data_IF_519473645314
#
_entry.id   IF_519473645314
#
_cell.length_a   1.000
_cell.length_b   1.000
_cell.length_c   1.000
_cell.angle_alpha   90.00
_cell.angle_beta   90.00
_cell.angle_gamma   90.00
#
_symmetry.space_group_name_H-M   'P 1'
#
loop_
_entity.id
_entity.type
_entity.pdbx_description
1 polymer ?
#
# COMPACT_ATOMS: atom_id res chain seq x y z
N UNK A 1 25.07 19.73 -2.78
CA UNK A 1 23.75 18.77 -3.87
C UNK A 1 22.72 19.39 -3.64
N UNK A 2 22.48 19.88 -4.91
CA UNK A 2 20.64 20.03 -4.77
C UNK A 2 19.49 19.01 -4.31
N UNK A 3 19.13 19.40 -2.84
CA UNK A 3 17.75 18.46 -2.14
C UNK A 3 17.03 17.59 -3.67
N UNK A 4 16.74 16.73 -3.98
CA UNK A 4 15.80 15.92 -4.94
C UNK A 4 14.73 16.80 -4.71
N UNK A 5 14.15 16.66 -5.72
CA UNK A 5 12.38 17.78 -6.15
C UNK A 5 11.61 16.10 -5.99
N UNK A 6 10.48 16.51 -5.08
CA UNK A 6 8.85 15.23 -5.12
C UNK A 6 8.45 16.30 -5.44
N UNK A 7 6.80 15.35 -5.57
CA UNK A 7 5.85 16.29 -6.54
C UNK A 7 4.41 15.48 -4.89
N UNK A 8 3.53 16.89 -4.56
CA UNK A 8 2.15 16.43 -3.91
C UNK A 8 1.59 16.47 -4.85
N UNK A 9 0.38 15.82 -4.77
CA UNK A 9 -0.81 15.69 -5.56
C UNK A 9 -1.89 15.49 -4.17
N UNK A 10 -3.03 16.67 -4.27
CA UNK A 10 -4.02 17.05 -3.48
C UNK A 10 -5.43 16.17 -4.14
N UNK A 11 -6.11 15.23 -3.69
CA UNK A 11 -7.14 14.43 -4.85
C UNK A 11 -8.30 14.87 -3.76
N UNK A 12 -9.68 14.82 -4.35
CA UNK A 12 -10.63 14.55 -3.95
C UNK A 12 -11.17 12.58 -3.60
N UNK A 13 -12.16 12.68 -2.12
CA UNK A 13 -11.91 10.72 -1.81
C UNK A 13 -13.23 10.77 -3.00
N UNK A 14 -14.43 11.61 -3.01
CA UNK A 14 -15.36 10.98 -3.90
C UNK A 14 -15.73 12.60 -5.07
N UNK A 15 -15.46 11.50 -6.47
CA UNK A 15 -15.68 12.20 -7.48
C UNK A 15 -17.11 12.06 -8.62
N UNK A 16 -17.52 12.50 -8.42
CA UNK A 16 -18.80 12.37 -9.68
C UNK A 16 -18.47 12.68 -10.97
N UNK A 17 -19.25 11.77 -11.57
CA UNK A 17 -18.75 11.94 -13.44
C UNK A 17 -20.41 11.58 -14.00
N UNK A 18 -20.54 12.09 -14.79
CA UNK A 18 -22.02 11.85 -15.69
C UNK A 18 -23.01 10.96 -14.37
N UNK A 19 -22.92 11.49 -13.11
CA UNK A 19 -23.85 11.11 -12.10
C UNK A 19 -23.53 9.94 -11.26
N UNK A 20 -22.23 9.38 -11.36
CA UNK A 20 -21.32 7.81 -10.96
C UNK A 20 -20.45 8.38 -10.01
N UNK A 21 -20.72 8.37 -8.92
CA UNK A 21 -19.86 8.73 -7.81
C UNK A 21 -18.77 7.75 -7.67
N UNK A 22 -17.38 7.79 -8.11
CA UNK A 22 -16.44 7.41 -7.89
C UNK A 22 -15.74 7.18 -6.64
N UNK A 23 -14.52 6.17 -6.04
CA UNK A 23 -14.16 5.89 -4.95
C UNK A 23 -12.15 6.54 -5.68
N UNK A 24 -11.98 7.41 -5.52
CA UNK A 24 -10.69 8.11 -6.32
C UNK A 24 -9.60 6.97 -6.04
N UNK A 25 -9.34 6.63 -4.20
CA UNK A 25 -8.37 5.84 -3.95
C UNK A 25 -8.59 4.04 -4.51
N UNK A 26 -9.91 3.64 -4.10
CA UNK A 26 -9.99 2.47 -4.89
C UNK A 26 -9.48 2.58 -6.32
N UNK A 27 -10.18 3.23 -7.37
CA UNK A 27 -10.12 3.37 -8.74
C UNK A 27 -8.70 3.10 -8.72
N UNK A 28 -7.53 3.72 -8.28
CA UNK A 28 -6.12 3.64 -8.46
C UNK A 28 -5.52 2.73 -8.01
N UNK A 29 -5.92 2.10 -6.89
CA UNK A 29 -5.37 0.91 -6.46
C UNK A 29 -5.84 -0.63 -7.01
N UNK A 30 -6.93 -0.47 -7.48
CA UNK A 30 -7.83 -1.45 -8.88
C UNK A 30 -6.73 -1.34 -10.09
N UNK A 31 -6.24 -0.60 -10.33
CA UNK A 31 -5.34 -0.38 -11.48
C UNK A 31 -4.09 -0.31 -11.16
N UNK A 32 -3.43 -0.14 -10.02
CA UNK A 32 -1.81 -0.49 -9.65
C UNK A 32 -1.64 -2.12 -9.14
N UNK A 33 -2.75 -2.75 -8.34
CA UNK A 33 -2.71 -3.99 -8.40
C UNK A 33 -2.59 -5.28 -9.36
N UNK A 34 -3.32 -4.30 -10.11
CA UNK A 34 -3.91 -5.52 -11.39
C UNK A 34 -2.26 -5.29 -12.95
N UNK A 35 -1.88 -3.91 -12.56
CA UNK A 35 -0.88 -3.69 -13.27
C UNK A 35 0.65 -3.08 -12.86
N UNK A 36 0.80 -3.82 -11.41
CA UNK A 36 1.53 -2.94 -10.92
C UNK A 36 2.77 -1.84 -11.43
N UNK A 37 1.86 -0.70 -11.82
CA UNK A 37 1.86 0.49 -12.51
C UNK A 37 0.74 1.30 -12.08
N UNK A 38 0.52 2.41 -11.93
CA UNK A 38 -0.28 3.43 -12.01
C UNK A 38 0.06 4.76 -13.03
N UNK A 39 -0.73 5.53 -13.67
CA UNK A 39 -0.92 6.62 -14.22
C UNK A 39 -1.45 7.57 -13.93
N UNK A 40 -1.22 8.60 -13.16
CA UNK A 40 -1.97 9.34 -11.80
C UNK A 40 -2.27 10.72 -12.64
N UNK A 41 -3.68 11.33 -13.20
CA UNK A 41 -3.66 12.12 -13.74
C UNK A 41 -4.13 13.55 -12.20
N UNK A 42 -3.91 14.72 -12.56
CA UNK A 42 -4.28 15.53 -12.16
C UNK A 42 -5.46 16.38 -12.65
N UNK A 43 -6.64 16.64 -12.11
CA UNK A 43 -7.36 17.65 -12.73
C UNK A 43 -7.20 19.14 -12.41
N UNK A 44 -6.97 19.55 -13.70
CA UNK A 44 -7.37 21.35 -13.36
C UNK A 44 -8.23 22.06 -13.86
N UNK A 45 -9.24 22.81 -13.78
CA UNK A 45 -10.00 24.15 -14.45
C UNK A 45 -9.59 25.02 -15.49
N UNK A 46 -7.72 25.24 -15.59
CA UNK A 46 -6.95 25.71 -16.20
C UNK A 46 -6.31 25.25 -17.35
N UNK A 47 -5.41 26.18 -17.94
CA UNK A 47 -4.90 25.70 -19.10
C UNK A 47 -3.40 25.79 -18.87
N UNK A 48 -3.47 25.63 -17.63
CA UNK A 48 -1.59 25.91 -16.98
C UNK A 48 -1.26 24.52 -16.41
N UNK A 49 0.08 24.01 -16.79
CA UNK A 49 0.82 22.83 -16.75
C UNK A 49 0.60 22.74 -14.49
N UNK A 50 0.33 21.62 -14.47
CA UNK A 50 0.69 21.17 -13.41
C UNK A 50 1.64 21.35 -12.70
N UNK A 51 2.96 21.37 -13.08
CA UNK A 51 3.92 20.92 -13.02
C UNK A 51 4.97 22.24 -13.64
N UNK A 52 5.29 22.91 -13.86
CA UNK A 52 6.80 23.26 -14.65
C UNK A 52 7.76 23.01 -15.55
N UNK A 53 8.03 23.05 -16.51
CA UNK A 53 8.51 22.06 -17.49
C UNK A 53 10.25 21.94 -17.12
N UNK A 54 10.76 23.07 -16.33
CA UNK A 54 11.93 22.63 -15.67
C UNK A 54 11.86 21.92 -14.62
N UNK A 55 10.90 21.91 -13.68
CA UNK A 55 10.53 20.59 -12.41
C UNK A 55 10.96 19.69 -13.15
N UNK A 56 9.62 19.32 -14.24
CA UNK A 56 9.40 18.16 -14.64
C UNK A 56 11.27 17.25 -15.03
N UNK A 57 11.45 18.48 -15.89
CA UNK A 57 12.77 18.02 -16.58
C UNK A 57 13.58 17.42 -15.13
N UNK A 58 14.21 18.05 -14.37
CA UNK A 58 14.58 17.99 -12.99
C UNK A 58 14.59 16.40 -12.42
N UNK A 59 12.62 16.75 -12.43
CA UNK A 59 12.67 14.96 -11.93
C UNK A 59 13.18 14.04 -12.87
N UNK A 60 12.83 13.94 -14.29
CA UNK A 60 13.57 13.23 -14.97
C UNK A 60 14.75 12.67 -15.27
N UNK A 61 15.78 13.78 -15.14
CA UNK A 61 17.04 13.48 -14.96
C UNK A 61 17.74 13.29 -13.17
N UNK A 62 16.83 13.30 -12.02
CA UNK A 62 17.29 12.83 -11.06
C UNK A 62 16.84 10.68 -11.02
N UNK A 63 15.63 10.68 -11.75
CA UNK A 63 15.45 9.29 -11.69
C UNK A 63 16.23 8.87 -13.16
N UNK A 64 16.64 9.31 -13.94
CA UNK A 64 18.17 8.72 -15.09
C UNK A 64 19.32 8.95 -14.38
N UNK A 65 19.59 9.54 -13.02
CA UNK A 65 20.70 9.28 -12.25
C UNK A 65 20.28 8.28 -11.76
N UNK A 66 19.28 7.59 -11.01
CA UNK A 66 19.63 6.85 -9.84
C UNK A 66 18.93 7.64 -8.79
N UNK A 67 18.44 8.58 -8.80
CA UNK A 67 17.94 9.42 -7.62
C UNK A 67 16.81 9.68 -7.13
N UNK A 68 15.86 8.98 -6.58
CA UNK A 68 14.31 8.50 -6.18
C UNK A 68 14.24 9.78 -5.89
N UNK A 69 12.77 9.74 -6.79
CA UNK A 69 11.78 10.87 -6.86
C UNK A 69 10.25 10.13 -6.14
N UNK A 70 9.80 10.84 -5.43
CA UNK A 70 8.91 10.60 -5.03
C UNK A 70 7.23 11.51 -5.22
N UNK A 71 6.27 10.70 -5.42
CA UNK A 71 5.19 11.59 -5.75
C UNK A 71 4.23 11.11 -4.33
N UNK A 72 3.53 12.02 -3.35
CA UNK A 72 2.62 11.96 -2.74
C UNK A 72 1.36 11.91 -2.73
N UNK A 73 0.47 11.85 -2.75
CA UNK A 73 -1.10 11.76 -2.87
C UNK A 73 -1.91 11.99 -1.58
N UNK A 74 -2.70 13.43 -1.30
CA UNK A 74 -3.10 13.63 -0.06
C UNK A 74 -4.48 14.01 0.04
N UNK A 75 -5.29 13.71 0.62
CA UNK A 75 -6.49 13.77 0.79
C UNK A 75 -6.96 15.21 0.64
N UNK A 76 -7.59 15.54 0.13
CA UNK A 76 -8.39 17.24 -0.08
C UNK A 76 -9.54 16.69 1.21
N UNK A 77 -9.38 17.20 2.26
CA UNK A 77 -10.45 17.27 3.27
C UNK A 77 -10.25 18.23 4.39
N UNK A 78 -11.56 18.64 5.07
CA UNK A 78 -11.07 19.66 5.88
C UNK A 78 -10.81 19.14 7.07
N UNK A 79 -11.33 17.77 7.59
CA UNK A 79 -10.78 16.96 8.84
C UNK A 79 -9.08 16.29 9.12
N UNK A 80 -9.24 16.23 10.39
CA UNK A 80 -7.87 15.55 11.05
C UNK A 80 -7.49 14.44 10.39
N UNK A 81 -8.47 13.71 9.92
CA UNK A 81 -8.21 12.12 9.46
C UNK A 81 -8.20 12.30 7.70
N UNK A 82 -6.97 12.23 7.66
CA UNK A 82 -6.48 12.31 5.84
C UNK A 82 -5.95 11.14 5.43
N UNK A 83 -6.34 10.51 4.24
CA UNK A 83 -5.29 9.50 3.79
C UNK A 83 -4.29 9.92 2.61
N UNK A 84 -3.23 9.59 3.28
CA UNK A 84 -1.70 9.89 2.39
C UNK A 84 -0.68 8.10 1.58
N UNK A 85 -0.87 8.51 0.76
CA UNK A 85 -0.40 7.92 0.17
C UNK A 85 0.75 8.40 -0.68
N UNK A 86 2.32 7.08 -1.27
CA UNK A 86 3.61 7.98 -1.90
C UNK A 86 3.54 6.76 -2.79
N UNK A 87 4.29 7.23 -3.85
CA UNK A 87 4.65 6.56 -5.01
C UNK A 87 6.01 7.08 -5.32
N UNK A 88 6.79 5.71 -6.25
CA UNK A 88 8.38 5.96 -6.27
C UNK A 88 7.97 6.77 -8.46
N UNK A 89 8.48 7.51 -8.19
CA UNK A 89 8.07 8.42 -9.81
C UNK A 89 9.06 7.34 -10.90
N UNK A 90 8.15 7.45 -11.84
CA UNK A 90 9.65 6.83 -12.81
C UNK A 90 9.49 7.87 -13.49
N UNK A 91 8.12 8.67 -14.44
CA UNK A 91 8.41 9.83 -15.29
C UNK A 91 6.58 10.81 -14.51
N UNK A 92 6.88 12.26 -15.04
CA UNK A 92 6.23 12.79 -15.49
C UNK A 92 5.91 13.42 -16.47
N UNK A 93 4.70 13.46 -17.12
CA UNK A 93 4.06 14.36 -18.40
C UNK A 93 3.22 15.40 -18.20
N UNK A 94 3.31 15.83 -19.27
CA UNK A 94 2.57 17.24 -19.24
C UNK A 94 1.19 17.01 -19.65
N UNK A 95 0.68 18.06 -19.58
CA UNK A 95 -0.85 18.25 -20.07
C UNK A 95 -1.18 17.68 -21.68
N UNK A 96 -1.77 16.68 -22.28
CA UNK A 96 -1.90 16.27 -23.55
C UNK A 96 -0.40 15.37 -24.05
N UNK A 97 0.43 15.18 -23.51
CA UNK A 97 1.60 14.41 -23.65
C UNK A 97 1.31 13.06 -24.21
N UNK A 98 0.48 12.37 -23.32
CA UNK A 98 -0.28 11.41 -23.32
C UNK A 98 -1.29 11.25 -24.44
N UNK A 99 -1.14 10.58 -25.86
CA UNK A 99 -1.86 10.45 -26.84
C UNK A 99 -2.84 9.40 -26.79
N UNK A 100 -4.12 9.65 -27.56
CA UNK A 100 -5.39 9.14 -27.03
C UNK A 100 -5.22 7.85 -27.51
N UNK A 101 -4.31 7.43 -28.74
CA UNK A 101 -3.56 5.85 -28.46
C UNK A 101 -2.88 5.57 -27.64
N UNK A 102 -2.35 5.90 -26.81
CA UNK A 102 -0.78 5.76 -25.96
C UNK A 102 -1.55 4.38 -25.19
N UNK A 103 -0.73 3.41 -24.85
CA UNK A 103 -0.41 2.19 -24.21
C UNK A 103 -1.13 2.53 -22.73
N UNK A 104 -0.13 3.64 -22.54
CA UNK A 104 0.03 4.38 -20.80
C UNK A 104 -1.37 4.24 -20.73
N UNK A 105 -2.21 4.40 -20.92
CA UNK A 105 -4.38 4.39 -20.83
C UNK A 105 -4.20 3.10 -20.34
N UNK A 106 -3.88 1.90 -20.35
CA UNK A 106 -3.99 0.91 -19.74
C UNK A 106 -3.37 1.05 -18.07
N UNK A 107 -2.88 1.76 -17.73
CA UNK A 107 -2.57 2.20 -16.30
C UNK A 107 -3.28 3.67 -15.56
N UNK A 108 -3.98 4.27 -16.36
CA UNK A 108 -5.05 5.36 -15.55
C UNK A 108 -6.73 4.28 -15.49
N UNK A 109 -6.73 4.96 -14.07
CA UNK A 109 -8.71 4.44 -14.00
C UNK A 109 -9.02 4.85 -14.85
N UNK A 110 -10.22 3.88 -15.29
CA UNK A 110 -11.23 4.16 -16.18
C UNK A 110 -12.31 5.22 -16.12
N UNK A 111 -12.11 5.72 -15.21
CA UNK A 111 -13.30 6.61 -14.66
C UNK A 111 -13.45 8.27 -15.46
N UNK A 112 -11.89 7.98 -16.09
CA UNK A 112 -10.94 9.13 -16.74
C UNK A 112 -9.80 8.73 -18.08
N UNK A 113 -9.41 7.48 -17.85
CA UNK A 113 -9.17 6.99 -19.09
C UNK A 113 -9.24 7.46 -20.54
N UNK A 114 -10.77 7.51 -20.66
CA UNK A 114 -11.39 7.59 -21.98
C UNK A 114 -11.61 9.42 -22.11
N UNK A 115 -11.24 10.18 -21.85
CA UNK A 115 -10.97 11.50 -21.66
C UNK A 115 -9.50 11.71 -22.16
N UNK A 116 -8.79 11.03 -21.79
CA UNK A 116 -7.26 11.15 -22.14
C UNK A 116 -6.83 11.43 -23.44
N UNK A 117 -5.71 11.93 -24.17
CA UNK A 117 -4.92 12.72 -25.25
C UNK A 117 -6.70 13.18 -26.02
N UNK A 118 -7.72 13.60 -25.79
CA UNK A 118 -9.01 14.09 -26.33
C UNK A 118 -8.89 15.37 -26.20
N UNK A 119 -10.06 15.77 -26.96
CA UNK A 119 -10.34 17.63 -26.70
C UNK A 119 -10.92 17.84 -24.88
N UNK A 120 -11.38 16.71 -24.62
CA UNK A 120 -12.10 16.58 -23.11
C UNK A 120 -11.03 16.42 -21.96
N UNK A 121 -9.83 16.11 -22.06
CA UNK A 121 -9.07 16.08 -21.35
C UNK A 121 -9.23 17.29 -20.30
N UNK A 122 -8.93 17.38 -19.07
CA UNK A 122 -9.06 18.23 -17.93
C UNK A 122 -7.62 18.34 -17.29
N UNK A 123 -6.84 16.99 -17.65
CA UNK A 123 -5.67 16.91 -16.94
C UNK A 123 -4.32 17.95 -16.86
N UNK A 124 -3.63 18.05 -15.96
CA UNK A 124 -2.82 19.57 -15.57
C UNK A 124 -1.61 18.69 -15.64
N UNK A 125 -1.27 17.32 -15.30
CA UNK A 125 0.08 16.71 -14.82
C UNK A 125 -1.01 15.13 -14.96
N UNK A 126 0.32 14.18 -16.16
CA UNK A 126 0.32 13.08 -15.25
C UNK A 126 1.60 12.66 -14.18
N UNK A 127 1.13 11.67 -13.08
CA UNK A 127 2.48 10.97 -12.49
C UNK A 127 2.72 9.60 -12.94
N UNK A 128 3.17 9.15 -13.38
CA UNK A 128 4.37 7.62 -13.61
C UNK A 128 4.58 7.11 -12.68
N UNK A 129 3.98 5.95 -11.51
CA UNK A 129 4.59 5.55 -10.22
C UNK A 129 4.76 3.92 -10.40
N UNK A 130 6.20 3.95 -9.97
CA UNK A 130 6.25 1.94 -10.17
C UNK A 130 5.41 1.22 -8.23
N UNK A 131 5.49 2.47 -7.61
CA UNK A 131 4.90 2.23 -5.80
C UNK A 131 3.55 2.75 -5.73
N UNK A 132 2.81 2.42 -4.76
CA UNK A 132 1.63 3.45 -4.21
C UNK A 132 1.16 2.34 -3.24
N UNK A 133 2.02 3.46 -2.24
CA UNK A 133 2.17 2.53 -0.94
C UNK A 133 1.31 3.75 0.60
N UNK A 134 0.13 3.37 1.00
CA UNK A 134 -0.34 4.31 2.44
C UNK A 134 0.64 4.66 3.05
N UNK A 135 0.84 5.58 3.57
CA UNK A 135 1.53 5.87 4.66
C UNK A 135 0.46 6.76 6.40
N UNK A 136 1.22 6.89 7.28
CA UNK A 136 0.85 7.13 8.40
C UNK A 136 0.60 8.96 7.92
N UNK A 137 -0.74 9.55 8.32
CA UNK A 137 -0.90 10.95 7.65
C UNK A 137 -0.34 12.14 8.14
N UNK A 138 0.59 11.86 9.29
CA UNK A 138 0.85 12.67 10.62
C UNK A 138 2.49 12.76 9.37
N UNK A 139 2.92 12.06 8.37
CA UNK A 139 3.81 12.47 7.38
C UNK A 139 3.86 13.53 6.85
N UNK A 140 2.90 14.07 6.50
CA UNK A 140 2.68 15.17 5.76
C UNK A 140 3.03 16.17 6.36
N UNK A 141 3.31 16.53 7.63
CA UNK A 141 4.25 17.12 8.51
C UNK A 141 5.46 17.07 7.89
N UNK A 142 6.01 15.90 7.47
CA UNK A 142 7.43 15.84 6.52
C UNK A 142 8.02 16.53 5.43
N UNK A 143 6.35 16.78 4.87
CA UNK A 143 6.51 17.66 3.51
C UNK A 143 6.45 18.70 2.96
N UNK A 144 7.62 19.28 2.79
CA UNK A 144 7.65 21.37 2.52
C UNK A 144 7.53 21.29 1.23
N UNK A 145 7.04 22.59 1.12
CA UNK A 145 6.62 23.26 -0.48
C UNK A 145 8.03 23.82 -0.56
N UNK A 146 8.75 23.63 -1.71
CA UNK A 146 10.28 23.71 -2.51
C UNK A 146 9.92 25.77 -2.42
N UNK A 147 9.05 26.02 -2.93
CA UNK A 147 9.05 27.60 -3.37
C UNK A 147 8.90 28.04 -1.97
N UNK A 148 8.27 27.81 -0.89
CA UNK A 148 7.90 28.50 0.10
C UNK A 148 8.49 28.06 1.14
N UNK A 149 8.60 26.74 1.57
CA UNK A 149 9.86 26.50 2.81
C UNK A 149 8.52 26.10 4.02
N UNK A 150 6.86 25.88 3.69
CA UNK A 150 6.25 25.89 4.15
C UNK A 150 5.95 24.40 4.20
N UNK A 151 5.20 24.14 5.57
CA UNK A 151 5.03 22.19 5.62
C UNK A 151 3.35 22.85 4.17
N UNK A 152 3.17 21.39 3.84
CA UNK A 152 1.96 21.04 2.53
C UNK A 152 0.66 21.03 3.13
N UNK A 153 0.54 21.22 4.34
CA UNK A 153 -0.52 21.23 5.13
C UNK A 153 -0.82 22.11 5.78
N UNK A 154 -0.14 23.12 5.70
CA UNK A 154 -0.39 24.75 6.04
C UNK A 154 -0.94 25.88 4.93
N UNK A 155 -0.65 25.10 3.35
CA UNK A 155 -1.16 25.39 2.13
C UNK A 155 -2.41 25.39 2.22
N UNK A 156 -3.36 26.94 2.15
CA UNK A 156 -4.66 26.68 2.30
C UNK A 156 -5.54 27.02 0.84
N UNK A 157 -4.64 27.57 -0.22
CA UNK A 157 -4.51 27.86 -1.55
C UNK A 157 -5.44 26.71 -2.21
N UNK A 158 -6.25 26.99 -3.15
CA UNK A 158 -7.01 26.03 -4.69
C UNK A 158 -5.63 25.21 -5.10
N UNK A 159 -4.42 25.64 -4.72
CA UNK A 159 -3.92 24.57 -5.82
C UNK A 159 -3.93 22.90 -5.47
N UNK A 160 -3.68 22.16 -6.60
CA UNK A 160 -3.86 20.47 -6.20
C UNK A 160 -2.31 20.08 -5.74
N UNK A 161 -1.23 20.79 -7.15
CA UNK A 161 -0.30 20.13 -7.42
C UNK A 161 1.50 21.14 -6.33
N UNK A 162 1.72 20.77 -5.84
CA UNK A 162 2.94 21.09 -5.43
C UNK A 162 4.60 20.96 -5.78
N UNK A 163 5.61 21.27 -5.86
CA UNK A 163 6.64 20.84 -5.64
C UNK A 163 7.02 20.65 -4.59
N UNK A 164 7.90 19.82 -3.97
CA UNK A 164 8.53 19.45 -2.38
C UNK A 164 9.36 18.42 -2.56
N UNK A 165 10.02 18.91 -1.30
CA UNK A 165 11.29 18.66 -0.29
C UNK A 165 10.57 18.24 0.67
N UNK A 166 11.40 16.81 1.18
CA UNK A 166 11.06 16.19 2.07
C UNK A 166 12.30 16.09 3.20
N UNK A 167 12.20 15.38 4.15
CA UNK A 167 12.91 15.56 5.38
C UNK A 167 13.96 13.84 5.13
N UNK A 168 15.23 13.81 6.03
CA UNK A 168 15.40 12.65 5.88
C UNK A 168 15.02 11.31 6.51
N UNK A 169 14.56 11.87 7.50
CA UNK A 169 13.17 10.53 8.88
C UNK A 169 12.56 10.12 6.98
N UNK A 170 11.65 10.94 6.58
CA UNK A 170 10.68 10.41 5.60
C UNK A 170 10.92 9.73 4.28
N UNK A 171 12.33 10.61 4.11
CA UNK A 171 12.82 9.83 2.81
C UNK A 171 13.42 8.26 3.37
N UNK A 172 14.24 8.29 4.75
CA UNK A 172 14.91 7.20 4.66
C UNK A 172 13.86 6.16 5.18
N UNK A 173 12.44 6.22 5.91
CA UNK A 173 10.95 5.49 6.08
C UNK A 173 10.91 4.69 4.51
N UNK A 174 10.79 5.83 3.84
CA UNK A 174 10.30 4.96 2.54
C UNK A 174 11.20 4.18 1.86
N UNK A 175 12.38 4.34 1.94
CA UNK A 175 13.26 3.53 1.49
C UNK A 175 13.29 2.33 2.14
N UNK A 176 13.56 2.03 3.43
CA UNK A 176 13.19 1.20 4.21
C UNK A 176 11.65 0.42 3.69
N UNK A 177 10.67 0.32 3.23
CA UNK A 177 9.87 0.30 2.97
C UNK A 177 9.63 -0.47 1.66
N UNK A 178 10.78 0.48 0.57
CA UNK A 178 10.88 -0.17 -0.36
C UNK A 178 11.85 -1.17 -0.61
N UNK A 179 13.03 -0.91 0.46
CA UNK A 179 13.88 -2.48 0.66
C UNK A 179 13.54 -3.32 1.35
N UNK A 180 12.73 -3.54 1.86
CA UNK A 180 12.36 -4.92 3.06
C UNK A 180 10.24 -4.58 2.72
N UNK A 181 10.42 -5.61 1.94
CA UNK A 181 8.72 -6.43 2.04
C UNK A 181 7.97 -6.59 2.83
N UNK A 182 8.50 -7.44 4.39
CA UNK A 182 8.11 -7.91 4.83
C UNK A 182 7.41 -6.53 5.85
N UNK A 183 8.58 -5.95 6.45
CA UNK A 183 8.53 -4.93 7.22
C UNK A 183 7.51 -3.75 6.77
N UNK A 184 7.63 -3.63 5.39
CA UNK A 184 6.51 -2.64 4.29
C UNK A 184 4.87 -3.26 4.63
N UNK A 185 4.54 -4.58 4.23
CA UNK A 185 3.76 -5.06 4.82
C UNK A 185 3.10 -4.84 6.06
N UNK A 186 3.95 -5.50 7.27
CA UNK A 186 3.75 -4.85 8.92
C UNK A 186 3.03 -3.63 8.67
N UNK A 187 4.34 -2.48 8.51
CA UNK A 187 3.76 -1.39 8.16
C UNK A 187 2.29 -0.85 7.88
N UNK A 188 2.16 -1.49 6.49
CA UNK A 188 0.58 -1.50 6.38
C UNK A 188 -0.59 -1.72 6.93
N UNK A 189 -0.23 -2.96 7.34
CA UNK A 189 -1.76 -3.68 8.21
C UNK A 189 -1.36 -2.57 9.69
N UNK A 190 -0.59 -2.13 10.46
CA UNK A 190 -0.44 -1.11 11.59
C UNK A 190 -1.58 0.14 10.94
N UNK A 191 -1.55 0.62 9.82
CA UNK A 191 -2.36 2.00 9.33
C UNK A 191 -3.31 1.36 8.47
N UNK A 192 -3.47 0.12 9.01
CA UNK A 192 -5.57 0.19 8.45
C UNK A 192 -6.21 0.43 9.46
N UNK A 193 -6.99 0.84 9.46
CA UNK A 193 -8.54 1.45 10.45
C UNK A 193 -9.57 0.94 10.45
N UNK A 194 -9.44 -0.52 11.50
CA UNK A 194 -10.25 -1.55 11.58
C UNK A 194 -10.73 -1.54 13.15
N UNK A 195 -12.24 -0.72 13.08
CA UNK A 195 -12.61 -0.53 14.63
C UNK A 195 -12.52 -2.07 15.24
N UNK A 196 -12.63 -2.44 16.90
CA UNK A 196 -12.45 -3.27 17.48
C UNK A 196 -13.46 -4.35 17.43
N UNK A 197 -14.82 -4.07 17.19
CA UNK A 197 -16.14 -4.86 16.56
C UNK A 197 -15.94 -5.47 15.05
N UNK A 198 -15.38 -6.33 14.90
CA UNK A 198 -14.95 -7.39 13.90
C UNK A 198 -15.34 -8.87 14.48
N UNK A 199 -16.25 -9.30 13.35
CA UNK A 199 -16.99 -10.48 13.43
C UNK A 199 -15.96 -11.36 12.37
N UNK A 200 -16.31 -12.69 12.56
CA UNK A 200 -15.16 -13.34 12.22
C UNK A 200 -15.90 -13.77 10.97
N UNK A 201 -15.13 -13.90 9.46
CA UNK A 201 -15.28 -13.83 8.30
C UNK A 201 -14.93 -15.02 6.99
N UNK A 202 -15.11 -16.47 8.21
CA UNK A 202 -14.32 -17.09 7.56
C UNK A 202 -14.99 -18.05 6.28
N UNK A 203 -15.73 -17.30 5.06
CA UNK A 203 -15.93 -17.46 4.00
C UNK A 203 -14.85 -17.45 3.29
N UNK A 204 -14.90 -18.31 1.77
CA UNK A 204 -14.10 -18.98 0.78
C UNK A 204 -13.64 -17.62 0.01
N UNK A 205 -12.99 -17.01 -0.24
CA UNK A 205 -12.26 -15.64 -1.19
C UNK A 205 -11.89 -15.85 -2.66
N UNK A 206 -12.17 -15.54 -3.25
CA UNK A 206 -11.28 -16.29 -4.83
C UNK A 206 -10.19 -15.67 -4.71
N UNK A 207 -8.80 -16.42 -5.23
CA UNK A 207 -7.53 -16.03 -5.55
C UNK A 207 -7.51 -14.70 -6.15
N UNK A 208 -6.38 -13.95 -4.94
CA UNK A 208 -5.81 -12.53 -5.28
C UNK A 208 -5.31 -12.18 -6.94
N UNK A 209 -4.85 -11.41 -7.35
CA UNK A 209 -4.49 -11.44 -8.53
C UNK A 209 -2.63 -11.78 -8.26
N UNK A 210 -2.09 -12.27 -9.26
CA UNK A 210 -0.67 -12.50 -8.81
C UNK A 210 0.07 -11.35 -9.28
N UNK A 211 1.11 -10.85 -8.85
CA UNK A 211 1.64 -9.56 -9.25
C UNK A 211 3.50 -10.27 -9.87
N UNK A 212 3.84 -9.75 -11.09
CA UNK A 212 5.02 -10.66 -11.64
C UNK A 212 6.18 -9.26 -11.24
N UNK A 213 7.49 -9.15 -10.09
CA UNK A 213 8.14 -8.07 -10.62
C UNK A 213 9.62 -8.82 -10.50
N UNK A 214 10.04 -8.09 -11.90
CA UNK A 214 11.80 -8.44 -12.02
C UNK A 214 12.05 -10.06 -12.16
N UNK A 215 11.03 -10.62 -12.55
CA UNK A 215 10.78 -12.19 -12.84
C UNK A 215 10.24 -12.96 -12.05
N UNK A 216 10.25 -12.75 -10.60
CA UNK A 216 9.24 -13.21 -9.36
C UNK A 216 7.75 -12.97 -9.10
N UNK A 217 7.35 -14.04 -9.17
CA UNK A 217 5.34 -13.88 -8.94
C UNK A 217 5.19 -13.99 -7.85
N UNK A 218 4.40 -12.62 -7.09
CA UNK A 218 4.02 -13.31 -5.60
C UNK A 218 2.64 -13.31 -5.94
N UNK A 219 1.58 -13.44 -4.68
CA UNK A 219 0.11 -12.97 -4.43
C UNK A 219 0.20 -11.69 -3.82
N UNK A 220 -0.71 -11.56 -3.83
CA UNK A 220 -0.54 -9.60 -3.49
C UNK A 220 -1.75 -10.10 -1.72
N UNK A 221 -1.18 -10.04 -1.04
CA UNK A 221 -1.88 -9.39 0.80
C UNK A 221 -2.17 -8.33 0.77
N UNK A 222 -3.94 -8.79 1.44
CA UNK A 222 -4.44 -7.56 1.75
C UNK A 222 -4.24 -6.93 3.33
N UNK A 223 -3.83 -5.77 3.61
CA UNK A 223 -3.42 -5.44 4.68
C UNK A 223 -4.66 -5.84 5.92
N UNK A 224 -5.72 -5.12 5.54
CA UNK A 224 -6.93 -5.42 6.18
C UNK A 224 -7.60 -6.01 6.38
N UNK A 225 -7.75 -7.48 6.06
CA UNK A 225 -7.93 -8.85 6.53
C UNK A 225 -6.48 -8.97 7.37
N UNK A 226 -5.35 -8.77 7.78
CA UNK A 226 -4.10 -9.26 8.55
C UNK A 226 -4.97 -7.88 9.88
N UNK A 227 -5.07 -7.22 9.24
CA UNK A 227 -5.63 -6.33 10.88
C UNK A 227 -6.69 -7.13 11.70
N UNK A 228 -7.32 -7.31 10.73
CA UNK A 228 -8.85 -7.91 11.33
C UNK A 228 -8.16 -8.89 12.24
N UNK A 229 -7.36 -10.00 11.48
CA UNK A 229 -6.90 -10.71 12.28
C UNK A 229 -6.26 -10.93 13.92
N UNK A 230 -5.19 -9.60 13.67
CA UNK A 230 -4.99 -8.92 14.86
C UNK A 230 -5.99 -8.78 15.56
N UNK A 231 -7.14 -7.72 15.15
CA UNK A 231 -8.08 -7.78 16.03
C UNK A 231 -8.78 -8.35 16.83
N UNK A 232 -9.13 -9.21 16.05
CA UNK A 232 -9.65 -10.70 16.39
C UNK A 232 -9.11 -11.40 17.69
N UNK A 233 -8.00 -11.10 17.85
CA UNK A 233 -6.89 -11.81 18.69
C UNK A 233 -6.53 -11.16 19.64
N UNK A 234 -7.33 -10.05 20.12
CA UNK A 234 -7.22 -9.03 20.78
C UNK A 234 -5.69 -8.47 21.00
N UNK A 235 -5.07 -7.70 19.91
CA UNK A 235 -3.75 -8.02 20.04
C UNK A 235 -2.88 -8.67 20.80
N UNK A 236 -3.00 -9.51 21.08
CA UNK A 236 -2.51 -10.90 21.66
C UNK A 236 -1.81 -11.66 20.94
N UNK A 237 -0.47 -12.51 21.57
CA UNK A 237 0.24 -13.64 20.37
C UNK A 237 -0.30 -15.00 20.69
N UNK A 238 -0.99 -15.35 19.83
CA UNK A 238 -1.44 -16.44 19.38
C UNK A 238 -0.90 -17.90 19.90
N UNK A 239 0.37 -18.30 20.30
CA UNK A 239 1.02 -18.85 20.79
C UNK A 239 1.50 -18.80 22.43
N UNK A 240 1.32 -17.85 22.78
CA UNK A 240 1.23 -17.20 24.09
C UNK A 240 0.63 -16.39 24.52
N UNK A 241 -0.65 -15.83 25.18
CA UNK A 241 -1.02 -14.78 25.37
C UNK A 241 -0.71 -13.78 26.51
N UNK A 242 0.09 -14.01 26.75
CA UNK A 242 1.23 -13.48 28.40
C UNK A 242 2.25 -12.95 27.37
N UNK A 243 2.79 -13.08 25.95
CA UNK A 243 3.52 -12.35 25.47
C UNK A 243 3.08 -10.73 25.36
N UNK A 244 3.71 -10.14 25.81
CA UNK A 244 4.16 -8.37 25.72
C UNK A 244 4.96 -8.08 25.38
N UNK A 245 4.80 -7.26 24.21
CA UNK A 245 6.11 -6.63 23.67
C UNK A 245 5.97 -5.06 24.03
N UNK A 246 5.36 -4.05 23.45
CA UNK A 246 5.20 -2.76 23.97
C UNK A 246 4.30 -2.36 23.27
N UNK A 247 3.33 -0.82 23.40
CA UNK A 247 2.22 -0.22 23.39
C UNK A 247 2.77 0.84 21.55
N UNK A 248 2.25 0.48 20.43
CA UNK A 248 2.26 0.59 19.77
C UNK A 248 1.61 2.14 19.43
N UNK A 249 2.94 2.83 19.03
CA UNK A 249 2.30 4.28 18.86
C UNK A 249 0.87 4.92 17.57
N UNK A 250 1.38 3.65 16.98
CA UNK A 250 -0.17 3.57 16.04
C UNK A 250 -1.50 2.90 16.23
N UNK A 251 -1.74 1.99 16.83
CA UNK A 251 -2.56 1.17 17.50
C UNK A 251 -2.94 1.83 18.81
N UNK A 252 -2.09 1.74 19.74
CA UNK A 252 -2.06 2.40 21.13
C UNK A 252 -2.70 0.75 21.96
N UNK A 253 -2.33 -0.41 21.01
CA UNK A 253 -2.51 -1.47 21.80
C UNK A 253 -0.99 -2.14 21.92
N UNK A 254 -1.01 -3.82 22.42
CA UNK A 254 0.12 -4.43 22.57
C UNK A 254 0.84 -4.76 20.90
N UNK A 255 2.36 -4.73 20.73
CA UNK A 255 2.59 -4.84 19.19
C UNK A 255 2.52 -6.36 19.08
N UNK A 256 2.02 -6.38 17.81
CA UNK A 256 1.97 -8.08 17.30
C UNK A 256 1.98 -7.68 15.80
N UNK A 257 2.51 -8.42 15.00
CA UNK A 257 2.79 -9.16 14.10
C UNK A 257 1.87 -9.86 13.12
N UNK A 258 1.25 -9.63 12.20
CA UNK A 258 0.76 -10.56 11.29
C UNK A 258 1.42 -11.40 10.90
N UNK A 259 0.87 -12.86 10.46
CA UNK A 259 1.96 -13.91 9.74
C UNK A 259 0.52 -14.79 9.41
N UNK A 260 0.97 -15.40 7.95
CA UNK A 260 0.12 -16.07 7.29
C UNK A 260 0.96 -17.88 7.69
N UNK A 261 0.36 -18.76 8.06
CA UNK A 261 0.42 -20.14 8.93
C UNK A 261 0.62 -20.44 7.62
N UNK A 262 -0.13 -20.58 6.24
CA UNK A 262 0.05 -21.13 5.24
C UNK A 262 1.24 -20.22 4.72
N UNK A 263 2.39 -20.02 4.35
CA UNK A 263 2.67 -19.12 3.64
C UNK A 263 2.17 -19.28 2.53
N UNK A 264 2.57 -17.55 2.08
CA UNK A 264 1.99 -16.59 0.68
C UNK A 264 2.17 -17.71 -0.48
N UNK A 265 3.90 -18.14 -0.24
CA UNK A 265 4.39 -18.54 -1.61
C UNK A 265 3.70 -19.87 -2.27
N UNK A 266 2.75 -20.51 -0.93
CA UNK A 266 2.24 -21.77 -1.27
C UNK A 266 0.65 -21.71 -1.76
N UNK A 267 0.40 -20.53 -2.46
CA UNK A 267 -0.72 -20.08 -2.84
C UNK A 267 -1.55 -20.88 -3.99
N UNK A 268 -0.35 -21.32 -4.52
CA UNK A 268 -0.67 -22.30 -5.95
C UNK A 268 -1.03 -23.69 -5.90
N UNK A 269 -1.04 -23.80 -4.58
CA UNK A 269 -1.95 -25.45 -3.92
C UNK A 269 -2.99 -25.39 -3.90
N UNK A 270 -3.52 -24.37 -3.69
CA UNK A 270 -4.41 -24.12 -3.25
C UNK A 270 -5.29 -23.06 -4.29
N UNK A 271 -7.38 -23.84 -5.07
CA UNK A 271 -8.11 -22.97 -5.37
C UNK A 271 -8.37 -22.27 -4.82
N UNK A 272 -8.74 -21.80 -3.40
CA UNK A 272 -9.16 -20.38 -3.16
C UNK A 272 -8.34 -19.76 -2.53
N UNK A 273 -8.35 -18.64 -2.04
CA UNK A 273 -7.22 -17.70 -1.13
C UNK A 273 -6.87 -18.10 -0.19
N UNK A 274 -5.57 -18.03 -0.11
CA UNK A 274 -5.08 -18.43 1.78
C UNK A 274 -4.93 -16.99 2.47
N UNK A 275 -5.04 -16.16 1.78
CA UNK A 275 -5.43 -14.65 2.13
C UNK A 275 -6.59 -14.32 2.89
N UNK A 276 -6.74 -14.81 4.28
CA UNK A 276 -8.40 -14.93 4.61
C UNK A 276 -7.54 -14.86 6.15
N UNK A 277 -8.54 -14.30 7.20
CA UNK A 277 -8.89 -14.50 8.37
C UNK A 277 -7.90 -15.43 8.92
N UNK A 278 -8.85 -16.31 8.49
CA UNK A 278 -8.47 -18.25 9.25
C UNK A 278 -6.85 -18.47 8.98
N UNK A 279 -6.17 -18.25 8.45
CA UNK A 279 -4.82 -18.36 7.75
C UNK A 279 -3.77 -17.53 8.66
N UNK A 280 -4.20 -16.38 9.31
CA UNK A 280 -3.25 -15.27 9.65
C UNK A 280 -3.19 -15.41 11.43
N UNK A 281 -2.02 -15.03 11.76
CA UNK A 281 -1.92 -15.46 13.18
C UNK A 281 -1.15 -14.07 13.70
N UNK A 282 -1.85 -13.70 15.00
CA UNK A 282 -1.34 -12.79 15.55
C UNK A 282 0.09 -13.03 16.87
N UNK A 283 1.22 -12.57 16.73
CA UNK A 283 2.25 -12.81 16.88
C UNK A 283 3.13 -12.02 17.55
N UNK A 284 3.71 -12.13 18.57
CA UNK A 284 4.35 -11.35 19.56
C UNK A 284 5.94 -11.28 18.57
N UNK A 285 6.95 -10.15 18.32
CA UNK A 285 7.84 -9.84 17.32
C UNK A 285 9.05 -10.97 17.37
N UNK A 286 9.08 -11.50 18.64
CA UNK A 286 9.86 -12.41 19.08
C UNK A 286 9.32 -13.66 18.47
N UNK A 287 7.99 -14.09 18.40
CA UNK A 287 7.58 -15.54 17.92
C UNK A 287 7.43 -15.76 16.97
N UNK A 288 7.12 -14.13 16.22
CA UNK A 288 6.98 -14.28 14.53
C UNK A 288 8.66 -14.64 14.21
N UNK A 289 10.29 -14.01 14.55
CA UNK A 289 11.27 -14.01 13.48
C UNK A 289 11.61 -15.31 14.36
N UNK A 290 11.07 -16.06 15.26
CA UNK A 290 11.24 -17.33 15.72
C UNK A 290 10.94 -18.79 14.54
N UNK A 291 9.83 -17.96 14.03
CA UNK A 291 9.11 -19.22 13.12
C UNK A 291 9.94 -18.93 11.62
N UNK A 292 10.48 -17.64 11.49
CA UNK A 292 11.44 -17.35 10.09
C UNK A 292 12.95 -17.93 10.04
N UNK A 293 13.39 -17.91 11.36
CA UNK A 293 14.58 -17.67 11.85
C UNK A 293 15.39 -19.11 12.42
N UNK A 294 14.63 -19.59 13.37
CA UNK A 294 14.79 -20.47 14.00
C UNK A 294 15.27 -21.61 13.20
N UNK A 295 15.60 -22.93 14.32
CA UNK A 295 15.75 -24.30 13.53
C UNK A 295 14.23 -24.97 13.91
N UNK A 296 14.26 -25.41 12.56
CA UNK A 296 12.71 -26.43 12.54
C UNK A 296 12.53 -27.01 13.83
N UNK A 297 13.43 -27.94 14.32
CA UNK A 297 12.61 -28.98 15.75
C UNK A 297 12.63 -27.98 16.93
N UNK A 298 12.84 -26.48 16.60
CA UNK A 298 12.20 -25.49 17.93
C UNK A 298 10.89 -25.23 16.93
N UNK A 299 10.68 -24.93 16.03
CA UNK A 299 9.39 -24.23 15.62
C UNK A 299 7.89 -25.43 15.31
N UNK A 300 8.72 -26.69 15.42
CA UNK A 300 7.51 -27.88 15.07
C UNK A 300 6.65 -27.83 16.09
N UNK A 301 6.51 -28.18 16.80
CA UNK A 301 4.97 -27.74 18.14
C UNK A 301 4.40 -26.51 18.54
N UNK A 302 5.18 -25.88 17.46
CA UNK A 302 4.99 -24.47 17.66
C UNK A 302 3.83 -24.07 16.06
N UNK A 303 4.45 -24.83 15.15
CA UNK A 303 3.34 -24.85 13.95
C UNK A 303 1.76 -25.69 14.04
N UNK A 304 2.55 -27.09 14.73
CA UNK A 304 1.45 -27.31 15.31
C UNK A 304 0.71 -27.48 16.49
N UNK A 305 0.25 -26.63 17.21
CA UNK A 305 -0.50 -25.94 18.01
C UNK A 305 -1.39 -25.13 17.04
N UNK A 306 -0.46 -23.53 16.43
CA UNK A 306 -1.23 -23.15 15.22
C UNK A 306 -2.03 -23.57 14.57
N UNK A 307 -1.77 -24.83 13.86
CA UNK A 307 -2.73 -25.54 13.14
C UNK A 307 -4.09 -25.96 13.69
N UNK A 308 -3.84 -26.76 14.95
CA UNK A 308 -4.85 -27.19 15.70
C UNK A 308 -5.86 -26.23 16.24
N UNK A 309 -5.30 -25.59 16.35
CA UNK A 309 -6.05 -24.17 16.39
C UNK A 309 -6.85 -23.48 15.06
N UNK A 310 -6.28 -23.63 14.01
CA UNK A 310 -6.83 -22.88 13.28
C UNK A 310 -7.31 -23.87 11.60
N UNK A 311 -7.14 -25.13 11.53
CA UNK A 311 -7.75 -26.22 11.33
C UNK A 311 -9.49 -26.00 10.78
N UNK A 312 -9.91 -25.96 11.93
CA UNK A 312 -11.44 -25.76 11.44
C UNK A 312 -12.10 -24.61 10.81
N UNK A 313 -11.01 -23.54 10.85
CA UNK A 313 -11.59 -22.03 10.24
C UNK A 313 -11.16 -22.08 9.24
N UNK A 314 -9.69 -23.21 8.46
CA UNK A 314 -9.71 -22.88 7.39
C UNK A 314 -10.61 -24.02 6.67
N UNK A 315 -11.10 -25.13 6.84
CA UNK A 315 -11.78 -25.75 6.22
C UNK A 315 -13.01 -24.82 6.09
N UNK A 316 -13.83 -24.26 6.86
CA UNK A 316 -15.22 -23.53 6.69
C UNK A 316 -14.64 -22.28 5.50
N UNK A 317 -13.15 -21.99 5.39
CA UNK A 317 -13.13 -21.33 3.95
C UNK A 317 -12.40 -22.25 2.86
N UNK A 318 -12.64 -23.45 2.97
CA UNK A 318 -12.51 -24.32 1.85
C UNK A 318 -11.18 -24.56 1.76
N UNK A 319 -10.09 -24.10 2.60
CA UNK A 319 -8.83 -24.48 2.60
C UNK A 319 -8.51 -25.91 3.56
N UNK A 320 -8.40 -26.71 2.42
CA UNK A 320 -8.23 -28.32 2.82
C UNK A 320 -6.50 -28.41 3.09
N UNK A 321 -6.10 -28.54 4.04
CA UNK A 321 -4.70 -28.83 4.38
C UNK A 321 -3.98 -30.24 5.25
N UNK A 322 -3.85 -30.80 4.92
CA UNK A 322 -3.04 -31.74 6.26
C UNK A 322 -1.70 -31.38 6.88
N UNK A 323 -1.90 -31.87 7.91
CA UNK A 323 -0.82 -31.21 9.26
C UNK A 323 0.51 -30.90 8.45
N UNK A 324 1.06 -32.69 8.03
CA UNK A 324 2.24 -33.16 7.61
C UNK A 324 2.55 -32.00 6.18
N UNK A 325 1.61 -31.69 5.70
CA UNK A 325 2.10 -30.98 4.77
C UNK A 325 1.99 -29.45 5.00
N UNK A 326 1.28 -28.98 5.90
CA UNK A 326 1.77 -27.69 6.27
C UNK A 326 3.15 -27.64 7.15
N UNK A 327 3.69 -28.82 8.04
CA UNK A 327 4.93 -28.68 8.60
C UNK A 327 5.92 -28.67 7.34
N UNK A 328 5.75 -29.10 6.00
CA UNK A 328 6.79 -29.19 5.28
C UNK A 328 7.17 -27.94 4.71
N UNK A 329 5.98 -26.73 4.81
CA UNK A 329 6.13 -25.71 4.20
C UNK A 329 7.11 -24.87 4.66
N UNK A 330 7.27 -25.50 6.09
CA UNK A 330 8.46 -24.58 7.23
C UNK A 330 9.40 -25.73 7.36
N UNK A 331 10.10 -26.53 6.03
CA UNK A 331 11.54 -27.20 6.15
C UNK A 331 12.08 -26.27 5.08
#
# INVERSE_FOLDING_TARGET
>A
MTKPLHVVLKYKKKVEIAGVTFDTISEHELVFEKKNKLVWGQFSKGNNSGVGEDKRKKISDQVDAGIDSFAFFIENNDRKERELFVGKINKLYDRKEISATSSLKDYIPNYYSGTVGTFAEEISVFVDVSTFLKIDNKLADEIIVESTGEKVLDITNSRSVFNVNITENLRDLINEMLANPEANFQYQVEQEGVGDDVTIDDQPKDVPSKTTVGGRSSYKRDPKTSKKAIVLADYKCEIDSDHEDFISKVTKKNYVEAHHLIPMGFQDDFEKSIDVEANIVSLCASCHKKLHHAEYKVIESLIEKLYDDRIGRLNDCKIKLPKDKLLNYYK
#
